data_IF_957756916858
#
_entry.id   IF_957756916858
#
_cell.length_a   1.000
_cell.length_b   1.000
_cell.length_c   1.000
_cell.angle_alpha   90.00
_cell.angle_beta   90.00
_cell.angle_gamma   90.00
#
_symmetry.space_group_name_H-M   'P 1'
#
loop_
_entity.id
_entity.type
_entity.pdbx_description
1 polymer ?
#
# COMPACT_ATOMS: atom_id res chain seq x y z
N UNK A 1 -1.50 8.91 5.43
CA UNK A 1 -0.66 9.17 4.30
C UNK A 1 -0.75 9.83 3.18
N UNK A 2 -0.93 8.13 2.20
CA UNK A 2 -1.15 8.80 0.66
C UNK A 2 -2.14 10.07 0.44
N UNK A 3 -2.89 10.01 1.23
CA UNK A 3 -3.78 11.51 0.98
C UNK A 3 -3.23 12.72 1.20
N UNK A 4 -2.58 12.26 2.39
CA UNK A 4 -2.37 13.73 2.92
C UNK A 4 -0.73 14.20 2.14
N UNK A 5 -0.19 13.30 1.35
CA UNK A 5 0.73 13.78 0.26
C UNK A 5 0.17 14.14 -0.82
N UNK A 6 -1.05 14.34 -1.30
CA UNK A 6 -2.20 13.97 -1.68
C UNK A 6 -2.47 15.46 -2.46
N UNK A 7 -2.29 16.44 -0.91
CA UNK A 7 -3.32 17.23 -0.36
C UNK A 7 -4.48 17.56 0.81
N UNK A 8 -5.06 15.99 0.61
CA UNK A 8 -6.18 15.85 1.08
C UNK A 8 -5.97 15.40 2.87
N UNK A 9 -6.35 16.45 3.75
CA UNK A 9 -6.57 16.54 5.42
C UNK A 9 -7.96 15.72 5.26
N UNK A 10 -7.80 14.39 6.22
CA UNK A 10 -8.65 13.81 5.86
C UNK A 10 -8.06 12.58 7.73
N UNK A 11 -9.12 12.63 8.39
CA UNK A 11 -8.50 11.66 10.37
C UNK A 11 -8.48 10.42 9.92
N UNK A 12 -7.83 9.79 10.06
CA UNK A 12 -7.58 8.04 10.42
C UNK A 12 -9.14 7.84 10.73
N UNK A 13 -9.88 8.06 11.94
CA UNK A 13 -10.82 7.82 12.16
C UNK A 13 -12.62 7.60 10.91
N UNK A 14 -12.15 8.92 9.89
CA UNK A 14 -13.18 8.87 8.99
C UNK A 14 -12.60 8.15 7.77
N UNK A 15 -11.64 7.69 7.87
CA UNK A 15 -10.95 7.12 7.29
C UNK A 15 -11.04 5.49 7.13
N UNK A 16 -11.18 4.97 8.61
CA UNK A 16 -11.85 3.93 8.93
C UNK A 16 -13.28 3.76 8.96
N UNK A 17 -14.14 4.91 8.85
CA UNK A 17 -15.52 4.70 8.86
C UNK A 17 -15.80 4.26 7.30
N UNK A 18 -15.36 5.26 5.88
CA UNK A 18 -15.34 5.49 4.53
C UNK A 18 -15.04 3.74 4.14
N UNK A 19 -13.83 3.33 4.41
CA UNK A 19 -13.30 1.88 4.12
C UNK A 19 -13.67 0.81 4.92
N UNK A 20 -14.93 1.15 5.86
CA UNK A 20 -15.71 -0.23 6.52
C UNK A 20 -14.62 -0.89 6.94
N UNK A 21 -13.79 -0.21 8.28
CA UNK A 21 -12.61 -1.50 8.61
C UNK A 21 -13.00 -1.70 9.94
N UNK A 22 -12.91 -3.04 9.94
CA UNK A 22 -13.13 -3.60 10.90
C UNK A 22 -11.89 -3.93 12.04
N UNK A 23 -12.45 -5.06 13.27
CA UNK A 23 -11.28 -5.07 14.02
C UNK A 23 -9.82 -6.38 13.26
N UNK A 24 -10.63 -7.52 12.17
CA UNK A 24 -9.62 -7.34 11.10
C UNK A 24 -8.91 -6.57 10.46
N UNK A 25 -9.22 -5.24 10.46
CA UNK A 25 -8.63 -4.58 9.44
C UNK A 25 -9.55 -4.06 7.84
N UNK A 26 -9.20 -3.63 6.60
CA UNK A 26 -9.98 -2.99 5.43
C UNK A 26 -9.72 -3.96 4.56
N UNK A 27 -11.00 -4.12 3.64
CA UNK A 27 -10.75 -5.25 2.47
C UNK A 27 -10.18 -3.59 1.28
N UNK A 28 -9.98 -4.29 1.18
CA UNK A 28 -8.89 -3.68 -0.34
C UNK A 28 -9.52 -3.13 -1.41
N UNK A 29 -11.25 -3.91 -1.63
CA UNK A 29 -12.26 -3.36 -2.22
C UNK A 29 -12.44 -1.90 -1.81
N UNK A 30 -13.26 -2.52 -0.47
CA UNK A 30 -13.83 -1.43 0.32
C UNK A 30 -12.67 0.14 0.18
N UNK A 31 -11.57 -0.07 0.32
CA UNK A 31 -10.85 0.98 0.74
C UNK A 31 -10.63 1.49 -1.10
N UNK A 32 -11.37 0.70 -2.65
CA UNK A 32 -10.70 1.43 -3.90
C UNK A 32 -12.57 2.03 -3.60
N UNK A 33 -13.47 1.50 -3.63
CA UNK A 33 -14.44 2.35 -3.40
C UNK A 33 -14.63 3.66 -2.76
N UNK A 34 -14.05 3.58 -1.19
CA UNK A 34 -13.95 4.51 -0.53
C UNK A 34 -12.71 5.55 -1.39
N UNK A 35 -12.33 5.22 -1.65
CA UNK A 35 -10.96 6.37 -2.57
C UNK A 35 -11.85 7.19 -3.63
N UNK A 36 -12.60 6.23 -4.42
CA UNK A 36 -13.43 6.76 -5.66
C UNK A 36 -14.48 7.78 -4.93
N UNK A 37 -15.59 7.46 -4.08
CA UNK A 37 -16.25 8.17 -3.47
C UNK A 37 -15.38 9.87 -2.84
N UNK A 38 -13.72 9.56 -2.32
CA UNK A 38 -13.34 10.85 -2.29
C UNK A 38 -12.89 11.42 -3.28
N UNK A 39 -13.20 11.44 -4.22
CA UNK A 39 -12.47 12.09 -5.38
C UNK A 39 -10.98 11.07 -6.22
N UNK A 40 -11.20 9.87 -5.93
CA UNK A 40 -10.19 8.96 -6.74
C UNK A 40 -10.37 7.89 -7.60
N UNK A 41 -11.76 8.60 -8.98
CA UNK A 41 -12.21 7.56 -9.58
C UNK A 41 -11.47 6.35 -10.17
N UNK A 42 -10.40 6.63 -10.72
CA UNK A 42 -8.99 6.01 -11.33
C UNK A 42 -8.36 4.81 -10.15
N UNK A 43 -9.49 5.16 -9.12
CA UNK A 43 -8.22 3.97 -8.01
C UNK A 43 -8.85 2.12 -8.49
N UNK A 44 -7.54 1.57 -8.26
CA UNK A 44 -7.69 0.31 -8.58
C UNK A 44 -6.78 -0.69 -7.74
N UNK A 45 -7.47 -1.70 -7.61
CA UNK A 45 -6.72 -2.73 -7.17
C UNK A 45 -6.22 -4.22 -8.04
N UNK A 46 -5.01 -4.07 -8.12
CA UNK A 46 -4.49 -4.82 -9.36
C UNK A 46 -2.82 -5.43 -8.79
N UNK A 47 -2.75 -6.60 -9.20
CA UNK A 47 -1.58 -7.63 -9.45
C UNK A 47 -0.57 -6.52 -10.41
N UNK A 48 0.95 -6.24 -9.48
CA UNK A 48 1.38 -5.38 -10.04
C UNK A 48 2.39 -6.32 -10.28
N UNK A 49 3.83 -6.00 -10.80
CA UNK A 49 5.56 -5.96 -10.69
C UNK A 49 6.21 -5.00 -10.31
N UNK A 50 7.64 -5.35 -9.74
CA UNK A 50 8.27 -4.19 -9.36
C UNK A 50 8.67 -2.88 -10.77
N UNK A 51 8.23 -3.20 -11.69
CA UNK A 51 8.48 -1.96 -12.94
C UNK A 51 7.16 -1.44 -12.98
N UNK A 52 6.32 -1.83 -12.40
CA UNK A 52 4.78 -1.30 -12.39
C UNK A 52 4.91 -0.50 -10.94
N UNK A 53 5.43 -0.94 -10.47
CA UNK A 53 5.98 0.12 -8.66
C UNK A 53 6.26 1.18 -9.02
N UNK A 54 7.13 0.97 -10.09
CA UNK A 54 8.66 2.40 -10.30
C UNK A 54 8.12 3.32 -11.14
N UNK A 55 6.71 2.48 -11.95
CA UNK A 55 6.49 3.98 -12.80
C UNK A 55 5.41 4.82 -11.77
N UNK A 56 4.47 3.66 -11.26
CA UNK A 56 3.76 4.44 -10.29
C UNK A 56 4.45 5.74 -9.38
N UNK A 57 5.45 5.71 -8.98
CA UNK A 57 6.82 6.55 -7.90
C UNK A 57 6.85 7.57 -9.31
N UNK A 58 7.15 7.09 -10.35
CA UNK A 58 7.74 8.22 -11.22
C UNK A 58 6.62 9.44 -11.44
N UNK A 59 5.44 8.83 -11.26
CA UNK A 59 4.41 9.56 -11.82
C UNK A 59 3.89 10.07 -10.74
N UNK A 60 4.67 10.02 -9.39
CA UNK A 60 4.33 11.01 -8.24
C UNK A 60 3.19 9.95 -7.40
N UNK A 61 2.82 8.98 -7.70
CA UNK A 61 1.67 8.02 -6.68
C UNK A 61 2.71 7.10 -5.89
N UNK A 62 1.59 6.70 -5.34
CA UNK A 62 2.52 6.30 -3.76
C UNK A 62 1.39 4.78 -3.35
N UNK A 63 2.20 3.40 -3.97
CA UNK A 63 1.43 2.56 -3.92
C UNK A 63 1.47 2.27 -2.58
N UNK A 64 -0.07 1.13 -1.96
CA UNK A 64 -0.56 0.96 -1.00
C UNK A 64 -0.54 -0.72 -1.37
N UNK A 65 0.49 -1.46 -0.96
CA UNK A 65 0.61 -3.01 -1.39
C UNK A 65 0.64 -4.21 -0.17
N UNK A 66 -0.08 -4.36 -0.13
CA UNK A 66 -0.20 -5.83 0.60
C UNK A 66 0.80 -7.17 0.70
N UNK A 67 1.06 -7.23 1.93
CA UNK A 67 1.83 -8.44 2.26
C UNK A 67 2.03 -9.12 3.22
N UNK A 68 2.41 -10.30 3.40
CA UNK A 68 2.70 -11.39 4.26
C UNK A 68 3.86 -11.28 5.26
N UNK A 69 3.75 -10.47 6.69
CA UNK A 69 4.94 -10.64 7.07
C UNK A 69 5.72 -11.27 7.74
N UNK A 70 5.87 -12.40 7.30
CA UNK A 70 6.66 -13.62 7.57
C UNK A 70 8.26 -13.56 6.88
N UNK A 71 8.45 -12.92 6.03
CA UNK A 71 9.90 -13.34 5.29
C UNK A 71 10.54 -11.84 5.86
N UNK A 72 9.58 -10.62 6.68
CA UNK A 72 9.86 -9.47 6.99
C UNK A 72 10.21 -9.58 8.33
N UNK A 73 9.46 -10.17 9.03
CA UNK A 73 9.52 -10.58 10.75
C UNK A 73 9.64 -11.88 11.58
N UNK A 74 9.47 -12.76 10.35
CA UNK A 74 9.33 -14.05 11.05
C UNK A 74 7.68 -14.11 11.58
N UNK A 75 6.95 -13.42 11.64
CA UNK A 75 5.44 -13.63 11.94
C UNK A 75 4.66 -13.76 10.62
N UNK A 76 4.07 -14.64 10.90
CA UNK A 76 2.85 -14.71 9.98
C UNK A 76 1.66 -13.93 10.12
N UNK A 77 1.37 -12.43 9.15
CA UNK A 77 0.39 -11.53 9.63
C UNK A 77 0.33 -11.18 8.18
N UNK A 78 -0.94 -10.51 7.79
CA UNK A 78 -1.33 -9.46 6.11
C UNK A 78 -1.27 -8.32 6.84
N UNK A 79 -0.58 -7.63 6.22
CA UNK A 79 -0.21 -6.23 6.17
C UNK A 79 -0.60 -4.93 4.98
N UNK A 80 -0.18 -3.96 5.06
CA UNK A 80 -0.49 -3.17 4.26
C UNK A 80 1.08 -2.20 4.60
N UNK A 81 1.66 -1.72 3.18
CA UNK A 81 2.77 -0.62 3.50
C UNK A 81 2.19 0.06 2.64
N UNK A 82 3.08 1.29 2.40
CA UNK A 82 3.24 2.18 1.51
C UNK A 82 4.53 1.93 0.59
N UNK A 83 4.68 1.81 -0.77
CA UNK A 83 5.97 1.78 -1.23
C UNK A 83 6.28 3.56 -1.44
N UNK A 84 7.55 3.88 -1.02
CA UNK A 84 8.13 5.20 -1.22
C UNK A 84 9.34 5.40 -2.49
N UNK A 85 10.16 4.53 -1.98
CA UNK A 85 11.19 4.26 -3.14
C UNK A 85 11.44 2.71 -3.86
N UNK A 86 11.73 2.53 -4.74
CA UNK A 86 12.27 1.28 -5.23
C UNK A 86 13.74 1.47 -6.22
N UNK A 87 14.77 1.16 -5.40
CA UNK A 87 16.09 0.65 -6.02
C UNK A 87 16.68 -0.29 -6.31
N UNK A 88 17.61 -0.67 -6.95
CA UNK A 88 18.22 -1.65 -7.55
C UNK A 88 18.04 -2.84 -6.84
N UNK A 89 18.35 -3.14 -5.17
CA UNK A 89 18.07 -4.17 -4.63
C UNK A 89 17.78 -3.71 -3.47
N UNK A 90 17.12 -3.00 -2.94
CA UNK A 90 16.29 -2.35 -1.88
C UNK A 90 15.49 -1.34 -2.42
N UNK A 91 14.44 -1.07 -1.61
CA UNK A 91 13.08 -0.64 -1.40
C UNK A 91 12.87 0.12 -0.20
N UNK A 92 12.66 1.32 0.03
CA UNK A 92 12.05 2.12 1.19
C UNK A 92 10.97 2.16 1.03
N UNK A 93 10.07 1.49 2.32
CA UNK A 93 8.18 1.63 2.51
C UNK A 93 7.87 2.38 3.98
N UNK A 94 6.88 2.58 3.66
CA UNK A 94 6.27 3.49 5.07
C UNK A 94 5.44 2.36 5.58
N UNK A 95 5.75 2.01 6.52
CA UNK A 95 4.48 0.72 7.35
C UNK A 95 4.01 1.59 8.72
N UNK A 96 2.42 2.04 8.71
CA UNK A 96 1.92 2.08 9.40
C UNK A 96 1.99 2.47 11.51
N UNK A 97 2.68 1.12 10.98
CA UNK A 97 3.31 0.77 12.55
C UNK A 97 4.25 0.80 12.99
N UNK A 98 5.48 1.05 12.04
CA UNK A 98 7.03 1.01 12.25
C UNK A 98 7.64 2.29 11.69
N UNK A 99 7.10 3.15 10.89
CA UNK A 99 7.14 4.33 10.34
C UNK A 99 8.10 3.83 9.07
N UNK A 100 9.19 4.59 8.39
CA UNK A 100 9.81 4.33 7.31
C UNK A 100 10.71 3.02 7.53
N UNK A 101 11.18 2.29 6.43
CA UNK A 101 11.87 1.11 6.73
C UNK A 101 12.61 1.15 5.61
N UNK A 102 13.51 0.77 5.80
CA UNK A 102 14.51 -0.41 3.99
C UNK A 102 14.35 -1.31 3.94
N UNK A 103 13.78 -2.27 3.30
CA UNK A 103 13.64 -3.91 3.35
C UNK A 103 14.98 -4.14 1.54
N UNK A 104 15.53 -5.43 2.20
CA UNK A 104 16.29 -5.80 0.79
C UNK A 104 14.63 -6.69 -0.24
N UNK A 105 15.05 -6.16 -1.38
CA UNK A 105 14.32 -6.54 -2.65
C UNK A 105 13.70 -7.99 -2.84
N UNK A 106 14.95 -8.76 -2.20
CA UNK A 106 14.44 -10.31 -2.27
C UNK A 106 13.08 -10.26 -1.48
N UNK A 107 13.47 -9.98 0.08
CA UNK A 107 12.72 -10.28 1.31
C UNK A 107 11.28 -9.63 0.53
N UNK A 108 11.52 -8.35 0.25
CA UNK A 108 9.89 -7.62 -0.09
C UNK A 108 9.58 -8.69 -1.08
N UNK A 109 9.86 -8.92 -2.18
CA UNK A 109 9.04 -9.67 -3.14
C UNK A 109 8.74 -11.31 -2.39
N UNK A 110 9.17 -11.88 -1.48
CA UNK A 110 9.16 -13.33 -1.05
C UNK A 110 7.63 -12.46 -0.57
N UNK A 111 7.38 -11.54 0.44
CA UNK A 111 6.54 -11.63 1.01
C UNK A 111 5.02 -10.81 0.54
N UNK A 112 5.29 -10.28 -0.75
CA UNK A 112 4.34 -9.70 -1.82
C UNK A 112 3.90 -10.40 -2.76
N UNK A 113 4.68 -11.51 -3.05
CA UNK A 113 4.21 -12.98 -4.26
C UNK A 113 3.21 -13.62 -3.02
N UNK A 114 3.41 -13.23 -1.76
CA UNK A 114 2.43 -14.27 -0.78
C UNK A 114 1.37 -13.77 -1.02
N UNK A 115 0.91 -13.00 -1.40
CA UNK A 115 -0.29 -11.86 -1.52
C UNK A 115 -0.99 -11.73 -3.26
N UNK A 116 -0.41 -12.67 -3.55
CA UNK A 116 -0.35 -12.08 -4.95
C UNK A 116 0.31 -10.96 -6.07
N UNK A 117 1.11 -10.14 -5.57
CA UNK A 117 1.56 -8.87 -5.80
C UNK A 117 0.48 -7.62 -5.66
N UNK A 118 -0.09 -7.94 -5.16
CA UNK A 118 -1.53 -7.07 -5.04
C UNK A 118 -0.86 -5.98 -4.33
N UNK A 119 -1.34 -4.39 -4.89
CA UNK A 119 -1.53 -3.57 -4.50
C UNK A 119 -2.82 -2.49 -5.01
N UNK A 120 -2.51 -1.40 -4.17
CA UNK A 120 -3.94 -0.74 -4.78
C UNK A 120 -3.14 0.57 -4.64
N UNK A 121 -4.00 0.99 -5.90
CA UNK A 121 -3.23 2.66 -6.92
C UNK A 121 -4.19 3.81 -6.69
N UNK A 122 -3.74 4.49 -5.75
CA UNK A 122 -4.74 6.06 -5.58
C UNK A 122 -4.47 7.23 -6.63
N UNK A 123 -5.72 7.21 -7.82
CA UNK A 123 -5.07 8.00 -8.68
C UNK A 123 -6.70 8.58 -9.23
N UNK A 124 -6.39 9.72 -9.74
CA UNK A 124 -7.92 10.27 -9.96
C UNK A 124 -8.32 9.62 -11.76
#
# INVERSE_FOLDING_TARGET
MVLASLGHEVTEATLRTLCDCTVFGTEALKAVDAMRQFGFPSTTKQTCTMEDLRQQLQGGHWPIVFVNTLPITGQRNAHAMVVVEVGSAQLTIYDPLDGERVLPQATFLTAWARMHNLALLIQR
#
